data_IF_044612817411
#
_entry.id   IF_044612817411
#
_cell.length_a   1.000
_cell.length_b   1.000
_cell.length_c   1.000
_cell.angle_alpha   90.00
_cell.angle_beta   90.00
_cell.angle_gamma   90.00
#
_symmetry.space_group_name_H-M   'P 1'
#
loop_
_entity.id
_entity.type
_entity.pdbx_description
1 polymer ?
#
# COMPACT_ATOMS: atom_id res chain seq x y z
N UNK A 1 -51.21 -13.33 12.93
CA UNK A 1 -50.67 -11.79 12.44
C UNK A 1 -49.35 -12.02 12.74
N UNK A 2 -48.99 -12.23 14.12
CA UNK A 2 -48.00 -11.89 14.81
C UNK A 2 -46.68 -13.16 14.11
N UNK A 3 -46.93 -14.20 14.05
CA UNK A 3 -45.99 -15.29 13.49
C UNK A 3 -46.10 -15.21 11.59
N UNK A 4 -46.57 -14.62 10.97
CA UNK A 4 -46.62 -14.06 9.77
C UNK A 4 -45.60 -12.55 9.77
N UNK A 5 -45.78 -12.10 10.33
CA UNK A 5 -44.26 -11.17 10.49
C UNK A 5 -43.47 -11.42 10.92
N UNK A 6 -43.06 -12.37 11.81
CA UNK A 6 -41.99 -12.94 11.97
C UNK A 6 -41.40 -13.53 10.52
N UNK A 7 -42.16 -14.56 10.02
CA UNK A 7 -41.54 -14.88 8.88
C UNK A 7 -41.04 -14.19 7.89
N UNK A 8 -41.99 -13.01 7.74
CA UNK A 8 -41.38 -12.20 6.57
C UNK A 8 -40.54 -11.27 7.08
N UNK A 9 -40.04 -11.18 8.43
CA UNK A 9 -38.85 -10.48 8.29
C UNK A 9 -37.71 -11.23 8.36
N UNK A 10 -37.55 -12.61 8.77
CA UNK A 10 -36.41 -13.42 8.34
C UNK A 10 -36.16 -13.10 7.12
N UNK A 11 -37.16 -13.91 6.01
CA UNK A 11 -36.96 -13.93 4.60
C UNK A 11 -36.49 -12.55 4.13
N UNK A 12 -36.30 -10.99 4.64
CA UNK A 12 -36.34 -9.82 4.46
C UNK A 12 -34.85 -9.74 4.75
N UNK A 13 -34.10 -10.15 6.40
CA UNK A 13 -32.92 -10.59 6.65
C UNK A 13 -31.90 -11.54 5.79
N UNK A 14 -32.59 -12.65 5.71
CA UNK A 14 -32.38 -13.83 4.68
C UNK A 14 -31.95 -13.22 3.40
N UNK A 15 -32.90 -12.53 2.14
CA UNK A 15 -32.55 -11.83 0.99
C UNK A 15 -31.14 -10.89 1.50
N UNK A 16 -31.48 -9.95 2.31
CA UNK A 16 -30.12 -8.88 2.31
C UNK A 16 -29.11 -9.79 2.28
N UNK A 17 -28.99 -10.69 3.52
CA UNK A 17 -27.50 -11.15 3.43
C UNK A 17 -27.17 -12.13 2.21
N UNK A 18 -27.67 -12.35 1.66
CA UNK A 18 -27.18 -12.85 0.28
C UNK A 18 -27.12 -11.97 -0.70
N UNK A 19 -27.20 -10.33 -0.76
CA UNK A 19 -26.94 -9.36 -1.45
C UNK A 19 -25.61 -8.38 -1.13
N UNK A 20 -24.96 -9.48 -0.14
CA UNK A 20 -23.29 -8.87 0.08
C UNK A 20 -22.52 -9.72 -0.84
N UNK A 21 -21.83 -9.04 -1.50
CA UNK A 21 -20.65 -9.33 -2.40
C UNK A 21 -19.60 -8.96 -1.64
N UNK A 22 -18.17 -9.80 -1.52
CA UNK A 22 -17.22 -8.91 -1.23
C UNK A 22 -16.50 -8.07 -2.00
N UNK A 23 -16.04 -6.88 -1.61
CA UNK A 23 -15.26 -6.19 -2.70
C UNK A 23 -14.26 -6.69 -2.91
N UNK A 24 -13.83 -6.94 -4.28
CA UNK A 24 -12.65 -7.23 -5.53
C UNK A 24 -11.78 -6.36 -5.17
N UNK A 25 -10.80 -6.74 -5.03
CA UNK A 25 -9.38 -6.16 -5.17
C UNK A 25 -9.36 -5.45 -6.56
N UNK A 26 -8.65 -4.02 -6.79
CA UNK A 26 -8.47 -3.00 -7.66
C UNK A 26 -7.42 -3.81 -8.07
N UNK A 27 -7.58 -4.56 -9.11
CA UNK A 27 -6.68 -5.15 -9.94
C UNK A 27 -6.38 -4.84 -11.70
N UNK A 28 -5.33 -4.17 -12.19
CA UNK A 28 -5.63 -3.86 -13.64
C UNK A 28 -6.65 -3.32 -14.21
N UNK A 29 -7.66 -2.38 -13.59
CA UNK A 29 -8.55 -1.72 -13.66
C UNK A 29 -9.18 -0.55 -12.78
N UNK A 30 -8.17 0.54 -12.67
CA UNK A 30 -7.81 1.34 -12.17
C UNK A 30 -8.65 2.45 -13.47
N UNK A 31 -8.58 3.68 -12.59
CA UNK A 31 -9.17 5.13 -13.48
C UNK A 31 -8.42 5.86 -12.31
N UNK A 32 -7.92 7.10 -13.12
CA UNK A 32 -6.91 8.03 -12.91
C UNK A 32 -7.28 8.62 -12.05
N UNK A 33 -7.20 8.90 -10.40
CA UNK A 33 -7.89 9.55 -9.38
C UNK A 33 -7.34 10.48 -8.47
N UNK A 34 -7.17 11.75 -9.22
CA UNK A 34 -6.76 12.89 -9.31
C UNK A 34 -7.16 13.91 -7.69
N UNK A 35 -8.01 13.23 -7.03
CA UNK A 35 -9.28 13.71 -6.11
C UNK A 35 -8.28 12.94 -4.74
N UNK A 36 -7.62 11.64 -4.77
CA UNK A 36 -6.78 11.32 -3.71
C UNK A 36 -5.21 12.01 -3.48
N UNK A 37 -4.74 13.42 -3.66
CA UNK A 37 -3.02 13.10 -4.03
C UNK A 37 -2.39 12.62 -2.87
N UNK A 38 -2.49 12.53 -1.19
CA UNK A 38 -1.98 12.18 -0.88
C UNK A 38 -2.18 10.64 -0.19
N UNK A 39 -2.65 10.14 -1.04
CA UNK A 39 -2.51 8.17 -1.06
C UNK A 39 -1.82 7.83 -1.50
N UNK A 40 -0.75 7.20 -1.01
CA UNK A 40 0.67 6.21 -1.82
C UNK A 40 0.67 5.05 -1.60
N UNK A 41 1.57 4.56 -2.45
CA UNK A 41 2.14 2.79 -3.08
C UNK A 41 3.56 3.67 -1.63
N UNK A 42 3.62 2.49 -0.77
CA UNK A 42 4.82 2.57 0.20
C UNK A 42 5.36 1.00 0.20
N UNK A 43 6.74 0.82 -0.12
CA UNK A 43 7.04 -0.49 0.02
C UNK A 43 8.04 -0.16 0.97
N UNK A 44 8.17 -1.62 1.57
CA UNK A 44 9.61 -1.61 2.63
C UNK A 44 10.49 -2.50 2.38
N UNK A 45 11.81 -2.43 2.94
CA UNK A 45 13.47 -2.94 2.75
C UNK A 45 13.75 -3.55 3.72
N UNK A 46 14.16 -4.35 3.13
CA UNK A 46 15.52 -4.81 4.46
C UNK A 46 16.99 -5.23 4.07
N UNK A 47 17.75 -5.51 5.26
CA UNK A 47 19.29 -5.37 4.99
C UNK A 47 19.52 -7.01 3.51
N UNK A 48 20.18 -6.47 2.69
CA UNK A 48 20.79 -7.65 1.48
C UNK A 48 21.72 -8.98 2.53
N UNK A 49 22.48 -7.78 3.18
CA UNK A 49 23.11 -8.86 3.82
C UNK A 49 24.14 -8.94 5.39
N UNK A 50 22.51 -8.55 6.18
CA UNK A 50 22.32 -8.55 7.34
C UNK A 50 23.23 -7.74 8.02
N UNK A 51 24.05 -6.73 7.87
CA UNK A 51 24.73 -5.77 8.41
C UNK A 51 24.86 -4.32 7.73
N UNK A 52 23.92 -3.80 6.65
CA UNK A 52 23.58 -2.79 5.97
C UNK A 52 22.50 -2.50 6.23
N UNK A 53 22.30 -1.19 7.18
CA UNK A 53 20.93 -0.35 7.47
C UNK A 53 21.07 0.80 6.31
N UNK A 54 21.80 0.93 5.57
CA UNK A 54 20.86 2.28 4.93
C UNK A 54 20.49 1.84 3.52
N UNK A 55 19.59 2.54 3.44
CA UNK A 55 18.44 2.12 2.13
C UNK A 55 19.15 2.71 0.73
N UNK A 56 20.14 3.29 0.81
CA UNK A 56 20.88 3.68 -0.10
C UNK A 56 21.78 2.57 -0.52
N UNK A 57 22.31 1.61 0.40
CA UNK A 57 22.85 0.42 0.37
C UNK A 57 22.40 -0.67 -0.47
N UNK A 58 21.43 -0.44 -1.98
CA UNK A 58 21.02 -1.44 -2.19
C UNK A 58 19.86 -2.52 -1.40
N UNK A 59 19.18 -2.00 -1.03
CA UNK A 59 18.44 -2.94 0.43
C UNK A 59 17.23 -4.18 -0.66
N UNK A 60 16.88 -4.92 -0.30
CA UNK A 60 16.03 -6.32 -0.28
C UNK A 60 14.79 -5.83 -0.65
N UNK A 61 13.66 -5.69 -1.32
CA UNK A 61 12.58 -5.69 -1.23
C UNK A 61 11.24 -6.06 -0.36
N UNK A 62 11.10 -6.22 0.88
CA UNK A 62 10.29 -6.60 1.17
C UNK A 62 8.83 -7.05 1.22
N UNK A 63 7.96 -5.86 1.02
CA UNK A 63 6.59 -5.89 0.54
C UNK A 63 6.71 -4.61 0.75
N UNK A 64 4.79 -4.60 0.34
CA UNK A 64 3.83 -3.15 0.11
C UNK A 64 2.99 -2.76 0.40
N UNK A 65 2.81 -2.00 0.75
CA UNK A 65 0.84 -1.56 1.15
C UNK A 65 0.70 -0.37 0.77
N UNK A 66 -0.53 0.56 1.23
CA UNK A 66 -0.93 1.72 1.21
C UNK A 66 -1.02 2.61 1.86
N UNK A 67 -1.34 3.88 2.08
CA UNK A 67 -1.41 4.79 2.96
C UNK A 67 -1.72 6.11 2.87
N UNK A 68 -1.74 7.25 3.34
CA UNK A 68 -2.07 8.48 3.10
C UNK A 68 -1.22 9.38 4.29
N UNK A 69 -0.60 10.66 3.24
CA UNK A 69 0.45 11.55 3.90
C UNK A 69 -0.39 12.39 4.74
N UNK A 70 -0.30 12.34 6.31
CA UNK A 70 -1.12 13.28 7.19
C UNK A 70 -0.47 15.22 7.13
N UNK A 71 0.84 15.07 6.56
CA UNK A 71 1.29 15.88 6.98
C UNK A 71 2.62 16.19 5.88
N UNK A 72 3.67 16.91 5.65
CA UNK A 72 4.72 17.09 5.02
C UNK A 72 5.68 16.15 5.26
N UNK A 73 5.30 15.40 6.85
CA UNK A 73 6.50 14.37 6.99
C UNK A 73 6.02 13.10 7.72
N UNK A 74 4.74 13.45 7.55
CA UNK A 74 3.91 11.87 8.62
C UNK A 74 2.84 11.37 7.77
N UNK A 75 3.19 10.13 7.39
CA UNK A 75 2.59 9.29 6.81
C UNK A 75 1.69 8.01 7.57
N UNK A 76 0.17 7.99 7.12
CA UNK A 76 -0.14 6.73 8.22
C UNK A 76 0.06 5.58 6.99
N UNK A 77 0.22 4.46 7.84
CA UNK A 77 0.06 3.14 6.98
C UNK A 77 -1.02 2.29 8.12
N UNK A 78 -1.28 0.98 7.87
CA UNK A 78 -1.19 -0.03 8.84
C UNK A 78 -0.50 -0.16 9.84
N UNK A 79 -0.65 -1.11 11.13
CA UNK A 79 0.47 -1.17 11.64
C UNK A 79 1.30 -2.64 11.22
N UNK A 80 0.27 -3.61 10.86
CA UNK A 80 1.32 -4.61 10.14
C UNK A 80 2.25 -4.43 9.27
N UNK A 81 2.09 -3.34 8.25
CA UNK A 81 2.87 -2.61 7.57
C UNK A 81 4.38 -2.29 8.02
N UNK A 82 3.81 -2.09 9.08
CA UNK A 82 5.84 -1.95 9.84
C UNK A 82 5.76 -2.88 10.73
N UNK A 83 5.11 -4.18 10.62
CA UNK A 83 5.84 -5.12 11.94
C UNK A 83 7.35 -5.77 10.96
N UNK A 84 8.02 -6.26 11.67
CA UNK A 84 9.62 -6.95 11.40
C UNK A 84 9.21 -8.65 10.81
N UNK A 85 8.28 -8.61 10.34
CA UNK A 85 7.78 -10.60 9.69
C UNK A 85 9.12 -10.88 9.27
N UNK A 86 9.74 -10.70 8.60
CA UNK A 86 10.85 -11.10 7.28
C UNK A 86 12.09 -10.68 7.23
N UNK A 87 12.63 -9.62 8.62
CA UNK A 87 13.80 -8.98 9.10
C UNK A 87 13.59 -7.89 9.85
N UNK A 88 14.80 -7.06 10.19
CA UNK A 88 14.50 -6.22 10.83
C UNK A 88 14.27 -4.92 9.32
N UNK A 89 13.17 -4.12 9.53
CA UNK A 89 13.30 -3.19 8.67
C UNK A 89 14.37 -2.05 8.01
N UNK A 90 15.05 -1.71 7.30
CA UNK A 90 15.75 -0.43 6.99
C UNK A 90 15.56 0.54 6.25
N UNK A 91 13.97 0.60 6.12
CA UNK A 91 13.25 1.83 5.79
C UNK A 91 11.97 1.66 4.57
N UNK A 92 11.93 2.67 3.95
CA UNK A 92 10.72 2.62 3.09
C UNK A 92 10.75 3.64 1.91
N UNK A 93 10.39 3.47 1.12
CA UNK A 93 9.88 4.52 -0.24
C UNK A 93 8.36 4.58 -0.27
N UNK A 94 7.69 5.82 -0.91
CA UNK A 94 6.33 6.19 -0.86
C UNK A 94 6.73 6.88 -2.25
N UNK A 95 5.64 6.35 -3.12
CA UNK A 95 4.94 6.93 -3.93
C UNK A 95 3.65 7.63 -4.33
N UNK A 96 3.55 8.91 -4.88
CA UNK A 96 2.12 9.28 -4.98
C UNK A 96 1.69 9.71 -6.25
N UNK A 97 2.37 8.92 -7.68
CA UNK A 97 2.14 9.15 -8.69
C UNK A 97 1.12 8.24 -8.75
N UNK A 98 -0.06 8.40 -9.48
CA UNK A 98 -0.87 7.78 -9.81
C UNK A 98 -1.14 6.32 -9.84
N UNK A 99 -0.05 5.88 -11.28
CA UNK A 99 -0.31 4.68 -11.47
C UNK A 99 1.72 4.35 -11.25
N UNK A 100 2.22 4.12 -9.95
CA UNK A 100 2.87 3.28 -9.15
C UNK A 100 3.39 2.33 -9.53
N UNK A 101 4.40 1.49 -10.32
CA UNK A 101 4.42 0.18 -10.39
C UNK A 101 3.20 -0.59 -11.32
N UNK A 102 2.71 0.14 -12.19
CA UNK A 102 1.67 -0.23 -12.93
C UNK A 102 2.16 -0.97 -14.38
N UNK A 103 3.45 0.03 -14.94
CA UNK A 103 4.51 -0.30 -15.68
C UNK A 103 5.84 -1.53 -15.44
N UNK A 104 5.60 -2.31 -14.35
CA UNK A 104 6.00 -3.19 -13.63
C UNK A 104 6.80 -4.07 -14.26
N UNK A 105 8.09 -4.29 -15.22
CA UNK A 105 8.52 -5.54 -15.70
C UNK A 105 9.01 -6.43 -15.15
N UNK A 106 8.26 -7.56 -15.11
CA UNK A 106 8.77 -8.70 -14.79
C UNK A 106 10.28 -8.97 -14.57
N UNK A 107 10.30 -8.98 -15.95
CA UNK A 107 12.05 -9.16 -16.38
C UNK A 107 12.63 -8.76 -15.65
N UNK A 108 12.66 -7.19 -15.88
CA UNK A 108 13.69 -6.60 -15.15
C UNK A 108 13.54 -6.07 -13.87
N UNK A 109 12.40 -6.46 -13.17
CA UNK A 109 11.50 -6.30 -11.46
C UNK A 109 11.66 -4.77 -11.71
N UNK A 110 11.25 -4.17 -12.50
CA UNK A 110 11.34 -2.65 -12.47
C UNK A 110 10.08 -1.58 -13.31
N UNK A 111 9.48 -0.81 -12.48
CA UNK A 111 8.76 0.04 -13.13
C UNK A 111 9.51 1.31 -13.36
N UNK A 112 10.06 1.42 -14.79
CA UNK A 112 10.93 2.39 -15.20
C UNK A 112 10.41 3.76 -15.47
N UNK A 113 9.06 4.25 -15.23
CA UNK A 113 8.54 5.39 -15.27
C UNK A 113 8.22 5.76 -13.86
N UNK A 114 7.68 4.93 -12.26
CA UNK A 114 7.36 5.76 -11.56
C UNK A 114 8.84 5.24 -10.41
N UNK A 115 10.00 4.42 -11.35
CA UNK A 115 11.47 4.00 -10.17
C UNK A 115 10.75 2.45 -9.22
N UNK A 116 9.30 2.28 -9.31
CA UNK A 116 8.84 1.36 -8.10
C UNK A 116 9.40 0.03 -8.60
N UNK A 117 10.03 -0.95 -8.10
CA UNK A 117 10.68 -0.50 -6.64
C UNK A 117 11.36 0.00 -5.81
N UNK A 118 12.74 -0.13 -7.11
CA UNK A 118 14.11 0.01 -6.84
C UNK A 118 14.83 1.89 -6.06
N UNK A 119 13.76 2.66 -6.91
CA UNK A 119 13.99 3.92 -6.46
C UNK A 119 12.75 5.01 -7.06
N UNK A 120 12.69 6.38 -6.51
CA UNK A 120 12.51 7.49 -7.33
C UNK A 120 12.55 8.01 -8.39
N UNK A 121 11.51 7.87 -8.95
CA UNK A 121 11.59 8.60 -11.11
C UNK A 121 12.65 10.29 -10.57
N UNK A 122 13.60 10.19 -12.00
CA UNK A 122 13.79 11.54 -11.83
C UNK A 122 12.91 12.86 -11.73
N UNK A 123 13.40 13.72 -10.78
CA UNK A 123 12.59 14.63 -10.47
C UNK A 123 11.43 14.41 -9.47
N UNK A 124 11.35 13.38 -9.33
CA UNK A 124 10.33 13.12 -8.22
C UNK A 124 10.56 12.94 -6.77
N UNK A 125 11.94 12.51 -6.29
CA UNK A 125 12.01 12.47 -4.69
C UNK A 125 11.48 13.97 -4.31
N UNK A 126 11.15 14.09 -2.86
CA UNK A 126 10.43 15.34 -2.53
C UNK A 126 9.24 16.40 -3.10
N UNK A 127 8.60 15.38 -4.10
CA UNK A 127 7.79 15.90 -5.20
C UNK A 127 6.20 15.13 -4.64
N UNK A 128 6.59 13.83 -5.78
CA UNK A 128 5.46 12.83 -5.77
C UNK A 128 6.09 11.34 -5.05
N UNK A 129 7.45 11.45 -4.97
CA UNK A 129 8.32 10.03 -4.11
C UNK A 129 8.91 10.64 -2.82
N UNK A 130 8.96 10.06 -1.76
CA UNK A 130 9.66 9.84 -0.35
C UNK A 130 10.10 8.79 -0.06
N UNK A 131 11.67 9.12 0.81
CA UNK A 131 12.08 7.79 1.69
C UNK A 131 11.99 7.72 2.89
N UNK A 132 12.74 7.45 3.59
CA UNK A 132 12.29 7.24 5.15
C UNK A 132 12.89 6.22 5.87
N UNK A 133 13.52 6.16 7.08
CA UNK A 133 14.00 5.10 7.74
C UNK A 133 13.25 4.86 9.21
N UNK A 134 12.32 6.08 9.55
CA UNK A 134 12.21 6.25 10.73
C UNK A 134 10.44 5.29 10.67
N UNK A 135 10.20 4.71 11.28
CA UNK A 135 8.81 3.76 11.45
C UNK A 135 8.87 3.69 13.05
N UNK A 136 6.84 3.75 12.74
CA UNK A 136 6.72 3.88 14.85
C UNK A 136 5.06 2.43 14.43
N UNK A 137 5.27 1.94 15.26
CA UNK A 137 4.33 0.97 15.38
C UNK A 137 3.63 1.29 16.54
N UNK A 138 2.09 1.11 16.71
CA UNK A 138 1.40 1.67 17.74
C UNK A 138 0.57 -0.10 17.98
N UNK A 139 0.63 -0.69 17.44
CA UNK A 139 0.07 -2.26 17.79
C UNK A 139 -0.17 -3.13 16.72
#
# INVERSE_FOLDING_TARGET
>A
MRKWIGLTAVAIIAGLLLAVTPATAITGTYVDDFEHPFVGLIAFYVADDGNETDLDADPDFSHRCSGSLLSPTVFLTAGHCTDETDGDLVGFRIWFQQDAGANYDPVTQLDLVSGYPEYCAEGTLGVTCATGTEMYNMG
#
